data_IF_768723158603
#
_entry.id   IF_768723158603
#
_cell.length_a   1.000
_cell.length_b   1.000
_cell.length_c   1.000
_cell.angle_alpha   90.00
_cell.angle_beta   90.00
_cell.angle_gamma   90.00
#
_symmetry.space_group_name_H-M   'P 1'
#
loop_
_entity.id
_entity.type
_entity.pdbx_description
1 polymer ?
#
# COMPACT_ATOMS: atom_id res chain seq x y z
N UNK A 1 16.43 -5.55 86.25
CA UNK A 1 17.72 -5.25 84.79
C UNK A 1 17.29 -6.06 83.80
N UNK A 2 17.42 -7.75 84.07
CA UNK A 2 17.52 -8.28 82.83
C UNK A 2 16.11 -8.57 82.23
N UNK A 3 14.92 -8.20 82.56
CA UNK A 3 13.83 -8.63 81.57
C UNK A 3 13.39 -7.36 80.97
N UNK A 4 14.11 -5.87 81.21
CA UNK A 4 13.72 -4.66 80.41
C UNK A 4 14.91 -5.14 78.99
N UNK A 5 16.20 -5.75 79.53
CA UNK A 5 16.97 -6.43 78.02
C UNK A 5 16.60 -7.56 77.29
N UNK A 6 15.71 -7.98 77.68
CA UNK A 6 14.94 -9.07 76.86
C UNK A 6 14.12 -8.09 76.14
N UNK A 7 13.16 -7.53 76.18
CA UNK A 7 12.26 -7.19 75.89
C UNK A 7 12.76 -6.00 74.59
N UNK A 8 14.21 -5.54 74.69
CA UNK A 8 14.58 -4.31 74.08
C UNK A 8 15.40 -5.66 72.89
N UNK A 9 15.77 -6.72 72.90
CA UNK A 9 16.32 -7.49 72.08
C UNK A 9 15.31 -7.83 71.20
N UNK A 10 14.39 -8.53 71.94
CA UNK A 10 12.91 -9.03 70.58
C UNK A 10 12.52 -7.89 69.89
N UNK A 11 12.34 -6.55 70.34
CA UNK A 11 12.15 -5.74 69.79
C UNK A 11 13.09 -5.04 68.28
N UNK A 12 14.31 -5.25 68.98
CA UNK A 12 15.56 -5.64 68.01
C UNK A 12 15.43 -6.16 66.64
N UNK A 13 15.27 -7.45 67.42
CA UNK A 13 14.86 -8.72 66.54
C UNK A 13 13.87 -8.81 65.39
N UNK A 14 12.73 -8.17 65.77
CA UNK A 14 11.66 -7.88 65.38
C UNK A 14 11.71 -6.27 64.07
N UNK A 15 12.02 -5.41 64.39
CA UNK A 15 12.95 -4.74 63.42
C UNK A 15 13.58 -4.97 62.42
N UNK A 16 14.91 -5.79 62.76
CA UNK A 16 15.48 -6.07 62.19
C UNK A 16 15.46 -7.49 60.88
N UNK A 17 14.14 -8.58 61.22
CA UNK A 17 13.05 -9.05 60.91
C UNK A 17 12.07 -8.41 59.78
N UNK A 18 11.53 -7.33 60.27
CA UNK A 18 10.41 -6.54 59.60
C UNK A 18 11.33 -5.65 57.94
N UNK A 19 12.19 -5.13 58.54
CA UNK A 19 13.14 -4.37 57.57
C UNK A 19 13.95 -5.35 56.36
N UNK A 20 14.15 -6.65 57.10
CA UNK A 20 14.73 -7.65 56.34
C UNK A 20 13.45 -7.99 55.21
N UNK A 21 12.02 -8.34 55.39
CA UNK A 21 10.73 -8.85 54.85
C UNK A 21 10.44 -7.46 53.61
N UNK A 22 10.41 -6.05 54.41
CA UNK A 22 10.49 -5.00 52.89
C UNK A 22 11.66 -5.34 51.91
N UNK A 23 12.84 -5.21 52.58
CA UNK A 23 14.11 -5.67 51.72
C UNK A 23 13.37 -6.53 50.80
N UNK A 24 13.16 -7.82 51.34
CA UNK A 24 12.50 -8.59 50.25
C UNK A 24 10.76 -8.67 49.13
N UNK A 25 10.78 -7.47 49.20
CA UNK A 25 9.45 -6.79 48.66
C UNK A 25 9.99 -6.01 47.64
N UNK A 26 10.81 -5.24 47.70
CA UNK A 26 11.30 -4.94 46.17
C UNK A 26 12.85 -5.42 45.83
N UNK A 27 12.58 -5.21 44.17
CA UNK A 27 13.51 -5.68 43.37
C UNK A 27 13.90 -4.20 42.62
N UNK A 28 14.74 -3.26 42.68
CA UNK A 28 15.48 -2.76 41.86
C UNK A 28 16.28 -2.95 40.95
N UNK A 29 15.48 -2.64 39.49
CA UNK A 29 16.53 -2.99 38.10
C UNK A 29 16.76 -1.54 37.88
N UNK A 30 18.19 -1.48 36.52
CA UNK A 30 18.26 -0.29 36.28
C UNK A 30 18.49 -0.46 34.93
N UNK A 31 18.45 0.50 34.15
CA UNK A 31 18.24 0.31 32.52
C UNK A 31 18.04 1.40 31.96
N UNK A 32 17.89 1.54 30.50
CA UNK A 32 17.55 2.73 30.06
C UNK A 32 15.95 2.40 29.13
N UNK A 33 15.73 3.74 28.79
CA UNK A 33 14.60 4.02 27.98
C UNK A 33 14.99 3.61 26.73
N UNK A 34 14.16 2.90 26.31
CA UNK A 34 14.24 2.23 24.45
C UNK A 34 12.91 2.61 24.04
N UNK A 35 12.47 2.74 22.97
CA UNK A 35 11.50 3.05 21.99
C UNK A 35 11.84 2.00 20.45
N UNK A 36 10.44 1.52 20.34
CA UNK A 36 10.55 1.57 18.22
C UNK A 36 11.02 1.97 17.63
N UNK A 37 12.36 2.09 16.80
CA UNK A 37 12.53 3.12 15.88
C UNK A 37 12.71 2.17 14.49
N UNK A 38 11.87 2.99 14.07
CA UNK A 38 11.86 2.68 12.32
C UNK A 38 12.57 3.77 11.34
N UNK A 39 13.07 3.04 10.57
CA UNK A 39 14.12 3.49 9.58
C UNK A 39 12.87 3.90 8.51
N UNK A 40 12.77 5.31 7.67
CA UNK A 40 12.47 5.61 6.43
C UNK A 40 13.45 5.62 5.83
N UNK A 41 13.08 4.61 4.43
CA UNK A 41 13.72 4.80 3.47
C UNK A 41 12.91 4.71 2.13
N UNK A 42 13.51 5.30 1.05
CA UNK A 42 12.95 5.33 -0.44
C UNK A 42 13.14 3.71 -0.77
N UNK A 43 11.71 3.16 -1.52
CA UNK A 43 11.55 2.58 -2.16
C UNK A 43 11.85 2.09 -3.90
N UNK A 44 12.72 3.26 -4.30
CA UNK A 44 13.66 3.11 -5.85
C UNK A 44 14.58 4.16 -5.23
N UNK A 45 15.37 3.95 -6.37
CA UNK A 45 17.02 5.16 -6.55
C UNK A 45 16.70 6.45 -6.71
N UNK A 46 16.96 7.71 -6.57
CA UNK A 46 16.96 8.78 -6.66
C UNK A 46 17.84 9.81 -6.30
N UNK A 47 18.20 11.14 -6.95
CA UNK A 47 18.24 12.07 -6.04
C UNK A 47 17.05 12.77 -5.29
N UNK A 48 17.51 13.08 -3.97
CA UNK A 48 16.98 13.88 -3.55
C UNK A 48 16.74 15.05 -3.30
N UNK A 49 15.71 15.69 -3.55
CA UNK A 49 15.38 17.37 -3.46
C UNK A 49 15.14 18.00 -2.01
N UNK A 50 14.29 17.30 -1.61
CA UNK A 50 13.88 17.88 -0.32
C UNK A 50 13.89 16.91 0.81
N UNK A 51 14.45 17.49 2.02
CA UNK A 51 13.45 16.70 3.59
C UNK A 51 12.96 17.76 4.28
N UNK A 52 11.75 17.60 4.54
CA UNK A 52 11.15 18.53 5.11
C UNK A 52 11.01 18.62 6.85
N UNK A 53 11.45 17.48 7.64
CA UNK A 53 11.93 16.90 8.44
C UNK A 53 13.01 17.01 9.18
N UNK A 54 13.82 17.43 10.66
CA UNK A 54 15.26 17.85 11.25
C UNK A 54 14.78 17.32 12.08
N UNK A 55 16.01 16.36 12.71
CA UNK A 55 16.51 15.64 14.19
C UNK A 55 16.22 16.38 15.18
N UNK A 56 15.37 15.82 15.83
CA UNK A 56 14.47 16.45 17.16
C UNK A 56 12.91 16.81 16.77
N UNK A 57 12.55 17.08 15.56
CA UNK A 57 11.40 17.13 14.44
C UNK A 57 10.30 16.10 15.25
N UNK A 58 8.91 16.49 15.79
CA UNK A 58 8.03 15.76 15.53
C UNK A 58 7.36 15.23 14.52
N UNK A 59 6.64 14.08 14.07
CA UNK A 59 6.38 14.02 12.99
C UNK A 59 5.24 12.95 13.30
N UNK A 60 3.61 13.58 12.00
CA UNK A 60 2.96 12.67 11.97
C UNK A 60 3.16 11.40 11.28
N UNK A 61 1.66 10.16 11.39
CA UNK A 61 1.80 9.44 10.52
C UNK A 61 1.20 10.00 9.39
N UNK A 62 1.79 9.41 8.32
CA UNK A 62 1.59 9.92 6.84
C UNK A 62 2.18 11.41 6.41
N UNK A 63 3.24 12.27 7.68
CA UNK A 63 4.00 13.20 7.10
C UNK A 63 4.88 13.38 6.11
N UNK A 64 5.05 13.94 4.77
CA UNK A 64 6.22 13.81 4.23
C UNK A 64 6.98 14.05 4.86
N UNK A 65 8.62 13.01 4.65
CA UNK A 65 10.10 13.14 4.92
C UNK A 65 10.93 13.80 4.44
N UNK A 66 10.72 13.45 3.16
CA UNK A 66 11.64 13.76 2.27
C UNK A 66 11.18 13.03 0.79
N UNK A 67 11.57 14.26 -0.34
CA UNK A 67 10.82 13.98 -1.81
C UNK A 67 12.26 13.75 -2.67
N UNK A 68 11.89 13.09 -3.99
CA UNK A 68 13.14 12.37 -4.82
C UNK A 68 13.09 14.01 -5.68
N UNK A 69 13.58 13.34 -6.82
CA UNK A 69 13.72 14.23 -8.42
C UNK A 69 12.59 13.34 -8.97
N UNK A 70 11.31 14.05 -9.35
CA UNK A 70 10.28 13.22 -9.72
C UNK A 70 9.79 13.75 -10.92
N UNK A 71 10.52 14.93 -11.90
CA UNK A 71 9.76 15.19 -13.19
C UNK A 71 9.80 13.94 -14.22
N UNK A 72 10.92 12.99 -14.26
CA UNK A 72 10.37 11.93 -15.57
C UNK A 72 9.86 11.22 -15.05
N UNK A 73 9.12 10.49 -13.23
CA UNK A 73 8.26 10.24 -13.73
C UNK A 73 6.59 10.55 -13.76
N UNK A 74 6.70 11.60 -13.46
CA UNK A 74 5.39 13.19 -13.87
C UNK A 74 5.31 12.78 -15.31
N UNK A 75 6.31 12.78 -16.21
CA UNK A 75 6.69 13.02 -17.80
C UNK A 75 5.65 11.61 -18.08
N UNK A 76 6.50 10.43 -17.55
CA UNK A 76 5.53 8.86 -17.71
C UNK A 76 4.27 8.64 -17.06
N UNK A 77 3.79 9.60 -16.53
CA UNK A 77 2.23 9.39 -15.95
C UNK A 77 1.50 10.01 -16.78
N UNK A 78 2.18 11.01 -17.42
CA UNK A 78 1.58 11.89 -18.57
C UNK A 78 1.38 11.24 -20.07
N UNK A 79 2.77 10.49 -20.01
CA UNK A 79 2.81 9.38 -21.50
C UNK A 79 1.34 8.28 -21.15
N UNK A 80 1.62 7.56 -19.94
CA UNK A 80 0.43 6.96 -19.78
C UNK A 80 -0.98 7.30 -19.54
N UNK A 81 -1.44 8.61 -19.21
CA UNK A 81 -2.94 8.76 -19.27
C UNK A 81 -3.28 9.36 -21.38
N UNK A 82 -2.06 10.22 -21.71
CA UNK A 82 -2.55 10.16 -22.70
C UNK A 82 -2.50 8.76 -23.93
N UNK A 83 -1.65 7.50 -23.02
CA UNK A 83 -2.32 6.61 -24.20
C UNK A 83 -3.43 5.80 -23.64
N UNK A 84 -4.02 5.54 -22.55
CA UNK A 84 -5.40 5.82 -22.04
C UNK A 84 -6.61 6.59 -23.10
N UNK A 85 -6.42 7.62 -23.07
CA UNK A 85 -7.21 9.19 -23.52
C UNK A 85 -7.17 8.35 -25.28
N UNK A 86 -5.94 7.77 -25.82
CA UNK A 86 -5.91 7.60 -26.95
C UNK A 86 -6.95 5.76 -27.48
N UNK A 87 -6.76 5.11 -26.48
CA UNK A 87 -7.37 3.49 -26.50
C UNK A 87 -8.55 3.79 -25.83
N UNK A 88 -9.57 4.61 -24.96
CA UNK A 88 -10.97 5.07 -24.45
C UNK A 88 -10.89 5.41 -26.15
N UNK A 89 -10.72 6.55 -26.90
CA UNK A 89 -11.18 7.09 -28.01
C UNK A 89 -11.38 6.03 -29.31
N UNK A 90 -10.33 5.11 -29.33
CA UNK A 90 -10.82 4.19 -30.01
C UNK A 90 -12.05 3.38 -29.86
N UNK A 91 -12.29 2.76 -28.41
CA UNK A 91 -13.45 2.43 -28.15
C UNK A 91 -14.51 2.70 -28.32
N UNK A 92 -14.70 4.31 -27.90
CA UNK A 92 -15.53 5.43 -27.90
C UNK A 92 -15.79 4.80 -29.35
N UNK A 93 -15.09 4.75 -30.49
CA UNK A 93 -15.60 5.00 -31.99
C UNK A 93 -15.95 3.83 -32.31
N UNK A 94 -15.80 2.44 -32.17
CA UNK A 94 -16.02 1.33 -32.42
C UNK A 94 -17.63 1.14 -31.34
N UNK A 95 -17.73 1.56 -30.33
CA UNK A 95 -19.43 1.48 -29.71
C UNK A 95 -20.30 2.41 -30.67
N UNK A 96 -19.78 3.52 -30.83
CA UNK A 96 -21.05 4.24 -32.02
C UNK A 96 -20.92 3.74 -32.48
N UNK A 97 -20.04 2.92 -33.27
CA UNK A 97 -20.69 2.15 -34.69
C UNK A 97 -20.37 2.83 -36.19
N UNK A 98 -21.09 2.62 -37.27
CA UNK A 98 -20.92 2.96 -38.17
C UNK A 98 -21.59 4.39 -38.39
N UNK A 99 -21.06 5.24 -39.28
CA UNK A 99 -21.59 6.56 -39.07
C UNK A 99 -22.81 6.82 -39.70
N UNK A 100 -23.63 7.73 -39.23
CA UNK A 100 -25.35 7.85 -39.45
C UNK A 100 -25.30 7.85 -41.35
N UNK A 101 -24.50 8.63 -42.05
CA UNK A 101 -24.23 8.95 -43.23
C UNK A 101 -23.54 7.50 -44.16
N UNK A 102 -23.30 6.67 -43.46
CA UNK A 102 -22.63 5.26 -44.22
C UNK A 102 -23.76 4.64 -44.31
N UNK A 103 -24.77 4.31 -42.96
CA UNK A 103 -25.90 3.71 -43.00
C UNK A 103 -27.18 4.04 -44.06
N UNK A 104 -27.21 5.61 -44.30
CA UNK A 104 -28.08 6.00 -45.25
C UNK A 104 -27.33 5.71 -47.09
N UNK A 105 -26.04 5.54 -46.75
CA UNK A 105 -25.63 5.34 -48.14
C UNK A 105 -25.59 3.99 -48.91
N UNK A 106 -25.79 3.18 -47.57
CA UNK A 106 -25.91 1.89 -47.89
C UNK A 106 -28.03 1.40 -48.57
N UNK A 107 -28.16 2.11 -47.34
CA UNK A 107 -29.86 2.06 -47.88
C UNK A 107 -29.83 2.78 -49.00
N UNK A 108 -29.33 3.45 -49.28
CA UNK A 108 -29.72 4.18 -50.74
C UNK A 108 -29.60 3.05 -51.92
N UNK A 109 -28.39 2.40 -51.96
CA UNK A 109 -27.94 1.63 -52.38
C UNK A 109 -28.93 0.20 -52.55
N UNK A 110 -29.57 -0.40 -51.45
CA UNK A 110 -30.74 -1.24 -51.23
C UNK A 110 -32.33 -0.27 -51.86
N UNK A 111 -32.80 0.94 -51.80
CA UNK A 111 -33.38 1.59 -52.49
C UNK A 111 -33.36 1.31 -54.42
N UNK A 112 -32.03 1.80 -54.45
CA UNK A 112 -31.82 1.56 -56.41
C UNK A 112 -32.19 0.29 -56.41
N UNK A 113 -31.53 -0.58 -55.72
CA UNK A 113 -31.69 -2.02 -55.95
C UNK A 113 -32.95 -2.81 -56.06
N UNK A 114 -33.63 -2.06 -55.40
CA UNK A 114 -35.36 -2.42 -55.01
C UNK A 114 -36.19 -2.16 -56.16
N UNK A 115 -35.56 -0.77 -56.45
CA UNK A 115 -36.37 -0.02 -57.56
C UNK A 115 -36.52 -0.70 -59.10
N UNK A 116 -34.72 -1.20 -59.29
CA UNK A 116 -34.27 -2.28 -60.59
C UNK A 116 -35.06 -3.44 -60.52
N UNK A 117 -34.93 -3.68 -59.44
CA UNK A 117 -35.91 -5.24 -59.21
C UNK A 117 -37.60 -5.18 -59.65
N UNK A 118 -38.03 -4.22 -58.54
CA UNK A 118 -39.54 -4.07 -59.45
C UNK A 118 -40.13 -3.65 -60.67
N UNK A 119 -38.78 -3.01 -61.77
CA UNK A 119 -38.94 -2.58 -62.92
C UNK A 119 -38.70 -3.66 -63.61
N UNK A 120 -37.43 -4.75 -63.51
CA UNK A 120 -37.28 -5.99 -64.25
C UNK A 120 -38.26 -7.31 -63.74
N UNK A 121 -38.98 -7.20 -62.47
CA UNK A 121 -40.30 -8.15 -62.52
C UNK A 121 -41.57 -8.05 -63.29
N UNK A 122 -41.51 -6.39 -63.81
CA UNK A 122 -42.89 -5.49 -64.64
C UNK A 122 -42.35 -6.27 -66.01
N UNK A 123 -41.25 -5.98 -66.48
CA UNK A 123 -40.60 -6.62 -67.68
C UNK A 123 -41.10 -7.95 -68.09
N UNK A 124 -40.44 -9.04 -66.71
CA UNK A 124 -40.50 -10.29 -67.10
C UNK A 124 -42.29 -10.82 -67.31
N UNK A 125 -42.78 -9.65 -66.27
CA UNK A 125 -44.31 -10.45 -66.25
C UNK A 125 -44.98 -10.06 -67.70
N UNK A 126 -44.50 -8.81 -68.16
CA UNK A 126 -45.03 -8.45 -69.31
C UNK A 126 -44.66 -9.63 -70.86
N UNK A 127 -43.20 -10.25 -71.11
CA UNK A 127 -42.48 -10.71 -71.34
C UNK A 127 -42.84 -11.84 -71.66
N UNK A 128 -43.94 -12.34 -70.56
CA UNK A 128 -44.42 -13.91 -70.12
C UNK A 128 -45.50 -14.35 -70.36
N UNK A 129 -46.34 -13.14 -70.18
CA UNK A 129 -47.91 -12.69 -71.13
C UNK A 129 -48.00 -12.58 -72.29
N UNK A 130 -47.13 -12.05 -72.90
CA UNK A 130 -46.71 -12.04 -74.31
C UNK A 130 -46.07 -13.05 -75.06
N UNK A 131 -45.44 -14.39 -74.39
CA UNK A 131 -44.81 -15.46 -74.62
C UNK A 131 -46.32 -16.60 -74.52
N UNK A 132 -46.81 -16.53 -73.86
CA UNK A 132 -48.22 -17.39 -73.28
C UNK A 132 -49.38 -17.00 -74.56
N UNK A 133 -49.24 -16.07 -75.05
CA UNK A 133 -49.92 -15.31 -76.28
C UNK A 133 -49.48 -15.70 -77.37
N UNK A 134 -48.36 -16.15 -77.64
CA UNK A 134 -47.73 -16.61 -78.73
C UNK A 134 -46.75 -15.50 -79.96
N UNK A 135 -46.84 -13.95 -79.15
CA UNK A 135 -46.35 -13.23 -79.64
C UNK A 135 -44.61 -12.88 -79.77
N UNK A 136 -43.93 -13.55 -79.05
CA UNK A 136 -42.53 -13.59 -78.26
C UNK A 136 -41.87 -15.08 -78.40
N UNK A 137 -40.96 -14.95 -78.81
CA UNK A 137 -39.89 -16.15 -78.84
C UNK A 137 -39.52 -16.77 -77.53
N UNK A 138 -39.26 -18.13 -77.06
CA UNK A 138 -38.87 -18.17 -75.57
C UNK A 138 -37.69 -17.71 -75.10
N UNK A 139 -36.74 -17.20 -76.16
CA UNK A 139 -35.50 -16.81 -75.92
C UNK A 139 -35.71 -15.05 -75.23
N UNK A 140 -36.59 -14.82 -75.44
CA UNK A 140 -36.85 -13.12 -74.58
C UNK A 140 -37.18 -13.34 -73.53
N UNK A 141 -38.33 -14.41 -73.69
CA UNK A 141 -38.92 -14.66 -72.19
C UNK A 141 -37.75 -15.06 -70.99
N UNK A 142 -37.20 -15.65 -71.72
CA UNK A 142 -35.65 -16.65 -70.95
C UNK A 142 -34.96 -15.72 -70.27
N UNK A 143 -34.18 -14.34 -71.31
CA UNK A 143 -33.79 -13.12 -71.29
C UNK A 143 -34.26 -12.25 -70.21
N UNK A 144 -35.76 -12.23 -69.76
CA UNK A 144 -36.09 -11.25 -69.12
C UNK A 144 -36.30 -11.97 -67.98
N UNK A 145 -36.94 -13.08 -68.17
CA UNK A 145 -36.25 -14.20 -66.37
C UNK A 145 -35.05 -14.34 -65.88
N UNK A 146 -34.20 -14.07 -66.99
CA UNK A 146 -32.35 -13.92 -66.51
C UNK A 146 -32.15 -12.74 -65.55
N UNK A 147 -32.45 -11.55 -66.65
CA UNK A 147 -32.82 -10.22 -65.69
C UNK A 147 -33.06 -10.27 -64.75
N UNK A 148 -34.54 -10.63 -64.82
CA UNK A 148 -35.41 -10.39 -63.10
C UNK A 148 -34.08 -11.16 -62.35
N UNK A 149 -33.92 -12.59 -62.30
CA UNK A 149 -32.71 -13.24 -61.18
C UNK A 149 -31.67 -12.44 -60.70
N UNK A 150 -31.09 -12.01 -61.61
CA UNK A 150 -30.09 -11.02 -61.79
C UNK A 150 -30.27 -9.95 -60.66
N UNK A 151 -31.37 -9.23 -60.58
CA UNK A 151 -32.04 -8.08 -59.55
C UNK A 151 -32.45 -8.48 -58.31
N UNK A 152 -32.85 -9.74 -58.35
CA UNK A 152 -33.11 -10.09 -57.28
C UNK A 152 -32.15 -10.54 -56.66
N UNK A 153 -30.65 -11.19 -57.09
CA UNK A 153 -29.77 -11.17 -56.54
C UNK A 153 -29.04 -10.08 -55.71
N UNK A 154 -29.10 -9.06 -56.89
CA UNK A 154 -28.40 -7.54 -56.31
C UNK A 154 -29.18 -7.07 -55.10
N UNK A 155 -30.64 -6.80 -55.26
CA UNK A 155 -31.62 -6.14 -54.28
C UNK A 155 -30.71 -7.25 -53.02
N UNK A 156 -30.81 -8.69 -52.58
CA UNK A 156 -30.22 -9.39 -51.44
C UNK A 156 -28.90 -8.82 -51.34
N UNK A 157 -28.00 -8.22 -52.34
CA UNK A 157 -26.58 -7.87 -52.15
C UNK A 157 -26.23 -6.84 -51.44
N UNK A 158 -27.36 -6.10 -52.18
CA UNK A 158 -27.65 -4.77 -51.77
C UNK A 158 -27.85 -4.68 -49.68
N UNK A 159 -28.90 -5.39 -50.01
CA UNK A 159 -29.50 -5.71 -48.38
C UNK A 159 -28.79 -6.52 -46.83
N UNK A 160 -27.91 -7.59 -47.35
CA UNK A 160 -26.60 -8.16 -46.90
C UNK A 160 -25.98 -6.78 -46.38
N UNK A 161 -25.42 -5.83 -47.00
CA UNK A 161 -24.42 -5.02 -46.92
C UNK A 161 -24.83 -3.88 -45.90
N UNK A 162 -26.02 -3.78 -46.38
CA UNK A 162 -27.18 -2.63 -45.43
C UNK A 162 -26.71 -3.47 -43.99
N UNK A 163 -27.24 -4.44 -43.85
CA UNK A 163 -27.53 -5.03 -42.52
C UNK A 163 -25.84 -5.27 -41.86
N UNK A 164 -24.78 -5.93 -42.51
CA UNK A 164 -23.75 -5.45 -41.73
C UNK A 164 -22.95 -4.08 -41.73
N UNK A 165 -23.76 -3.21 -42.53
CA UNK A 165 -22.97 -1.61 -41.94
C UNK A 165 -23.74 -1.45 -40.81
N UNK A 166 -25.35 -1.95 -40.78
CA UNK A 166 -26.00 -1.27 -39.74
C UNK A 166 -25.51 -2.20 -38.23
N UNK A 167 -25.18 -3.03 -38.12
CA UNK A 167 -24.50 -3.76 -37.34
C UNK A 167 -23.42 -3.58 -36.65
N UNK A 168 -22.20 -2.93 -37.61
CA UNK A 168 -21.29 -2.37 -37.09
C UNK A 168 -20.39 -3.21 -36.93
N UNK A 169 -19.19 -2.60 -35.84
CA UNK A 169 -17.71 -3.91 -35.70
C UNK A 169 -18.62 -4.59 -34.91
N UNK A 170 -17.21 -5.65 -35.32
CA UNK A 170 -18.06 -6.72 -33.98
C UNK A 170 -17.85 -7.09 -32.55
N UNK A 171 -18.89 -7.72 -32.08
CA UNK A 171 -18.35 -7.78 -30.27
C UNK A 171 -16.96 -8.13 -30.20
N UNK A 172 -16.07 -9.27 -30.60
CA UNK A 172 -14.78 -9.69 -30.51
C UNK A 172 -14.04 -8.37 -30.47
N UNK A 173 -14.11 -7.49 -31.65
CA UNK A 173 -13.02 -6.71 -32.14
C UNK A 173 -13.91 -5.49 -30.84
N UNK A 174 -14.74 -4.90 -30.20
CA UNK A 174 -15.38 -4.27 -29.48
C UNK A 174 -14.89 -4.77 -27.85
N UNK A 175 -14.79 -6.12 -27.99
CA UNK A 175 -13.79 -6.46 -26.22
C UNK A 175 -12.31 -6.56 -26.45
N UNK A 176 -11.80 -6.62 -27.58
CA UNK A 176 -10.20 -6.59 -28.04
C UNK A 176 -10.05 -4.85 -27.79
N UNK A 177 -10.98 -3.99 -28.06
CA UNK A 177 -10.55 -2.95 -27.55
C UNK A 177 -10.90 -2.32 -26.09
N UNK A 178 -11.88 -2.81 -25.55
CA UNK A 178 -12.01 -3.01 -24.26
C UNK A 178 -11.20 -3.13 -23.86
N UNK A 179 -10.20 -4.60 -23.70
CA UNK A 179 -9.59 -5.14 -23.22
C UNK A 179 -8.07 -4.07 -23.09
N UNK A 180 -7.53 -3.63 -24.57
CA UNK A 180 -6.54 -2.87 -25.02
C UNK A 180 -6.68 -1.86 -24.23
N UNK A 181 -7.82 -0.59 -23.74
CA UNK A 181 -8.28 0.42 -23.00
C UNK A 181 -8.15 0.22 -21.08
N UNK A 182 -8.58 -1.19 -20.82
CA UNK A 182 -8.24 -1.36 -19.70
C UNK A 182 -6.50 -1.81 -19.49
N UNK A 183 -5.59 -2.57 -20.39
CA UNK A 183 -4.51 -2.68 -20.04
C UNK A 183 -3.81 -1.17 -20.01
N UNK A 184 -4.32 -0.18 -20.83
CA UNK A 184 -3.72 1.14 -20.77
C UNK A 184 -3.89 1.40 -19.50
N UNK A 185 -4.56 1.51 -18.82
CA UNK A 185 -5.19 1.81 -17.46
C UNK A 185 -4.71 1.02 -16.27
N UNK A 186 -4.43 -0.02 -16.44
CA UNK A 186 -3.15 -0.53 -15.51
C UNK A 186 -1.85 -0.65 -15.97
N UNK A 187 -1.40 -0.43 -16.69
CA UNK A 187 -0.25 0.43 -16.91
C UNK A 187 0.02 2.02 -16.63
N UNK A 188 -0.89 2.66 -16.34
CA UNK A 188 -1.01 4.54 -15.83
C UNK A 188 -0.94 4.06 -14.21
N UNK A 189 -1.99 3.04 -13.94
CA UNK A 189 -1.55 3.06 -12.68
C UNK A 189 -0.33 2.43 -11.71
N UNK A 190 0.26 1.85 -12.38
CA UNK A 190 1.48 1.35 -12.46
C UNK A 190 2.53 2.54 -12.16
N UNK A 191 2.60 3.88 -13.20
CA UNK A 191 3.08 4.89 -13.29
C UNK A 191 2.66 5.58 -12.23
N UNK A 192 1.73 6.06 -11.76
CA UNK A 192 1.41 6.13 -11.04
C UNK A 192 1.91 6.07 -9.55
N UNK A 193 1.83 4.43 -9.27
CA UNK A 193 2.14 4.25 -8.06
C UNK A 193 3.80 4.44 -7.75
N UNK A 194 4.33 4.34 -9.08
CA UNK A 194 6.17 4.65 -9.10
C UNK A 194 6.24 5.92 -8.37
N UNK A 195 4.80 7.08 -8.99
CA UNK A 195 5.45 8.55 -8.86
C UNK A 195 5.25 8.66 -7.04
N UNK A 196 4.16 8.05 -7.05
CA UNK A 196 3.87 7.61 -5.36
C UNK A 196 5.56 7.56 -4.53
N UNK A 197 6.34 6.73 -5.05
CA UNK A 197 7.37 5.75 -4.49
C UNK A 197 8.32 7.32 -4.78
N UNK A 198 8.47 7.87 -4.99
CA UNK A 198 9.34 9.30 -5.08
C UNK A 198 9.06 10.19 -3.95
N UNK A 199 7.87 10.51 -3.03
CA UNK A 199 7.46 10.94 -1.61
C UNK A 199 7.49 9.83 -0.48
N UNK A 200 8.27 10.00 0.39
CA UNK A 200 8.37 8.96 1.28
C UNK A 200 7.63 9.86 2.56
N UNK A 201 6.62 8.73 3.51
CA UNK A 201 6.00 9.58 4.46
C UNK A 201 6.69 8.46 5.55
N UNK A 202 6.32 9.17 6.72
CA UNK A 202 6.06 8.56 8.10
C UNK A 202 5.20 7.28 8.64
N UNK A 203 5.36 6.06 8.35
CA UNK A 203 4.29 5.20 8.65
C UNK A 203 3.71 5.32 10.61
N UNK A 204 4.65 6.09 11.08
CA UNK A 204 4.19 6.21 12.76
C UNK A 204 4.69 7.23 12.98
N UNK A 205 3.89 7.68 13.88
CA UNK A 205 4.06 8.93 14.56
C UNK A 205 5.20 8.90 15.61
N UNK A 206 6.12 9.75 15.91
CA UNK A 206 7.15 10.04 16.55
C UNK A 206 8.10 11.11 16.19
N UNK A 207 9.37 10.82 17.02
CA UNK A 207 10.21 11.97 16.76
C UNK A 207 11.85 11.22 15.80
N UNK A 208 11.86 12.61 15.34
CA UNK A 208 13.03 12.14 13.90
C UNK A 208 14.85 12.42 15.23
N UNK A 209 15.19 10.96 15.64
CA UNK A 209 16.33 10.89 15.90
C UNK A 209 17.44 10.87 15.17
N UNK A 210 18.03 10.73 13.76
CA UNK A 210 18.72 11.03 13.27
C UNK A 210 18.53 11.12 11.45
N UNK A 211 18.92 12.23 11.43
CA UNK A 211 18.74 12.24 9.85
C UNK A 211 20.29 11.81 9.08
N UNK A 212 20.06 10.68 8.15
CA UNK A 212 21.13 10.06 7.56
C UNK A 212 21.38 10.42 6.12
N UNK A 213 20.68 11.21 5.49
CA UNK A 213 20.86 12.15 3.98
C UNK A 213 20.46 13.48 4.17
N UNK A 214 20.73 14.28 3.20
CA UNK A 214 20.68 15.54 2.68
C UNK A 214 20.49 15.55 1.36
N UNK A 215 19.57 16.74 1.36
CA UNK A 215 19.08 17.77 -0.08
C UNK A 215 20.43 17.38 -1.18
N UNK A 216 20.21 17.29 -2.42
CA UNK A 216 21.53 17.12 -3.39
C UNK A 216 21.81 15.38 -3.20
N UNK A 217 21.93 14.65 -2.38
CA UNK A 217 22.67 13.24 -2.64
C UNK A 217 21.51 12.87 -3.51
N UNK A 218 22.32 11.38 -3.75
CA UNK A 218 21.66 10.29 -4.44
C UNK A 218 21.84 9.36 -3.65
N UNK A 219 20.22 8.98 -3.68
CA UNK A 219 20.07 7.34 -2.56
C UNK A 219 19.94 5.93 -3.19
N UNK A 220 19.99 4.84 -2.71
CA UNK A 220 19.52 3.34 -3.24
C UNK A 220 18.36 3.57 -2.62
N UNK A 221 17.98 2.21 -3.30
CA UNK A 221 16.26 1.74 -2.37
C UNK A 221 16.84 0.86 -1.30
N UNK A 222 16.02 1.54 0.10
CA UNK A 222 16.22 1.32 1.09
C UNK A 222 17.50 1.79 2.03
N UNK A 223 18.27 3.00 1.71
CA UNK A 223 18.72 3.45 2.08
C UNK A 223 17.77 4.17 3.35
N UNK A 224 18.70 4.11 4.81
CA UNK A 224 17.86 5.09 5.33
C UNK A 224 17.92 6.80 5.06
N UNK A 225 16.28 7.27 5.04
CA UNK A 225 16.23 8.86 5.22
C UNK A 225 16.39 9.53 6.41
N UNK A 226 15.58 9.29 7.34
CA UNK A 226 15.67 9.43 8.83
C UNK A 226 15.41 7.89 9.76
N UNK A 227 15.89 7.87 10.85
CA UNK A 227 15.38 7.30 11.70
C UNK A 227 14.32 7.99 12.85
N UNK A 228 13.30 7.50 13.17
CA UNK A 228 11.98 8.09 13.50
C UNK A 228 11.96 6.60 14.89
N UNK A 229 11.92 7.41 15.87
CA UNK A 229 11.14 6.59 17.57
C UNK A 229 9.79 6.88 17.56
N UNK A 230 9.52 5.85 18.01
CA UNK A 230 7.40 5.68 18.19
C UNK A 230 7.77 5.97 19.79
N UNK A 231 7.37 7.21 19.90
CA UNK A 231 7.24 7.76 21.66
C UNK A 231 5.95 6.87 21.79
N UNK A 232 4.83 5.94 21.77
CA UNK A 232 3.93 6.16 22.06
C UNK A 232 4.35 4.04 22.51
N UNK A 233 5.30 3.54 21.84
CA UNK A 233 5.41 2.13 22.29
C UNK A 233 6.86 2.23 22.90
N UNK A 234 7.49 2.85 24.29
CA UNK A 234 8.53 2.76 24.95
C UNK A 234 8.69 1.85 26.17
N UNK A 235 10.02 1.53 26.26
CA UNK A 235 10.37 0.45 27.44
C UNK A 235 11.14 0.96 28.19
N UNK A 236 11.17 0.11 29.18
CA UNK A 236 12.31 0.50 29.98
C UNK A 236 13.02 -1.39 29.70
N UNK A 237 14.15 -0.83 28.74
CA UNK A 237 15.11 -1.94 29.28
C UNK A 237 16.20 -1.96 30.08
N UNK A 238 16.21 -3.20 30.81
CA UNK A 238 16.92 -3.36 32.17
C UNK A 238 17.62 -4.92 32.28
N UNK A 239 18.11 -4.98 33.58
CA UNK A 239 18.70 -6.58 33.67
C UNK A 239 18.49 -6.86 34.91
N UNK A 240 18.35 -8.19 35.67
CA UNK A 240 18.20 -8.98 36.27
C UNK A 240 19.19 -9.85 36.56
N UNK A 241 19.76 -9.96 38.14
CA UNK A 241 20.61 -11.04 38.16
C UNK A 241 19.84 -12.50 38.64
N UNK A 242 20.98 -13.79 37.85
CA UNK A 242 20.33 -15.03 37.53
C UNK A 242 19.32 -15.20 39.40
N UNK A 243 20.00 -14.83 40.24
CA UNK A 243 19.55 -15.18 41.44
C UNK A 243 18.07 -14.56 42.01
N UNK A 244 17.38 -13.39 41.12
CA UNK A 244 16.50 -12.98 41.47
C UNK A 244 15.23 -13.39 40.12
N UNK A 245 15.76 -14.19 39.00
CA UNK A 245 15.10 -14.39 37.73
C UNK A 245 14.04 -15.12 38.09
N UNK A 246 14.15 -16.15 39.20
CA UNK A 246 13.23 -16.84 39.93
C UNK A 246 11.61 -16.13 40.67
N UNK A 247 11.96 -14.82 41.11
CA UNK A 247 11.32 -14.10 41.38
C UNK A 247 10.22 -13.35 40.42
N UNK A 248 10.87 -13.09 39.32
CA UNK A 248 10.07 -11.77 38.34
C UNK A 248 9.21 -12.82 37.47
N UNK A 249 8.04 -12.63 36.91
CA UNK A 249 7.33 -13.12 36.07
C UNK A 249 6.45 -11.73 35.67
N UNK A 250 6.28 -12.70 34.03
CA UNK A 250 5.96 -11.95 33.05
C UNK A 250 4.47 -11.07 33.86
N UNK A 251 3.95 -10.11 32.73
CA UNK A 251 2.98 -9.21 33.79
C UNK A 251 2.92 -8.84 35.15
N UNK A 252 4.07 -8.61 35.41
CA UNK A 252 4.05 -8.03 36.70
C UNK A 252 4.54 -6.47 36.66
N UNK A 253 3.87 -5.87 37.77
CA UNK A 253 3.59 -4.45 37.74
C UNK A 253 5.32 -3.84 38.16
N UNK A 254 5.43 -3.08 37.51
CA UNK A 254 7.26 -2.27 37.45
C UNK A 254 6.58 -0.30 37.70
N UNK A 255 7.22 -0.21 39.06
CA UNK A 255 6.79 1.75 39.06
C UNK A 255 8.82 1.69 38.98
N UNK A 256 8.56 2.78 37.33
CA UNK A 256 9.56 3.09 36.83
C UNK A 256 9.83 4.65 37.25
N UNK A 257 11.22 5.16 37.29
CA UNK A 257 11.32 6.52 37.89
C UNK A 257 13.04 6.78 36.69
N UNK A 258 12.67 7.94 36.35
CA UNK A 258 14.08 8.76 35.98
C UNK A 258 14.65 9.70 36.41
N UNK A 259 15.91 10.17 36.08
CA UNK A 259 16.78 11.23 36.86
C UNK A 259 16.21 12.21 36.29
N UNK A 260 15.64 12.39 34.97
CA UNK A 260 14.75 13.60 34.52
C UNK A 260 14.18 14.30 35.25
N UNK A 261 12.61 13.16 35.57
CA UNK A 261 11.18 13.38 36.34
C UNK A 261 11.72 12.89 37.42
N UNK A 262 12.42 13.33 38.60
CA UNK A 262 12.50 12.30 40.16
C UNK A 262 10.96 12.40 40.73
N UNK A 263 9.78 13.16 40.65
CA UNK A 263 8.96 13.68 41.38
C UNK A 263 7.73 12.33 40.30
N UNK A 264 8.51 12.17 39.19
CA UNK A 264 7.13 11.33 38.49
C UNK A 264 7.44 9.34 38.69
N UNK A 265 6.75 8.84 38.64
CA UNK A 265 6.26 7.34 38.60
C UNK A 265 5.70 6.54 37.50
N UNK A 266 6.19 6.46 36.43
CA UNK A 266 5.50 5.48 35.51
C UNK A 266 5.41 4.04 35.93
N UNK A 267 4.13 3.99 35.44
CA UNK A 267 3.53 2.77 35.49
C UNK A 267 3.70 1.47 34.51
N UNK A 268 4.74 0.59 34.79
CA UNK A 268 4.86 -0.39 33.48
C UNK A 268 4.65 -1.54 33.86
N UNK A 269 4.60 -2.79 32.93
CA UNK A 269 4.26 -4.27 33.23
C UNK A 269 6.11 -4.86 32.45
N UNK A 270 6.06 -5.84 32.75
CA UNK A 270 6.88 -7.07 32.31
C UNK A 270 6.38 -7.42 31.15
N UNK A 271 7.25 -6.93 30.06
CA UNK A 271 6.21 -7.52 29.19
C UNK A 271 7.40 -9.04 28.12
N UNK A 272 8.83 -8.89 28.49
CA UNK A 272 9.71 -9.89 28.26
C UNK A 272 10.45 -9.66 29.01
N UNK A 273 11.05 -10.93 29.23
CA UNK A 273 12.44 -11.81 29.98
C UNK A 273 13.49 -12.58 29.10
N UNK A 274 14.43 -12.26 29.08
CA UNK A 274 15.35 -12.74 27.67
C UNK A 274 14.99 -14.31 28.42
N UNK A 275 15.27 -15.71 27.61
CA UNK A 275 15.61 -16.94 28.00
C UNK A 275 17.27 -17.30 27.90
N UNK A 276 18.35 -16.31 27.33
CA UNK A 276 19.40 -16.10 27.42
C UNK A 276 20.06 -15.24 28.52
N UNK A 277 21.34 -15.66 29.04
CA UNK A 277 21.63 -14.71 29.82
C UNK A 277 22.86 -13.92 28.94
N UNK A 278 22.92 -12.63 29.54
CA UNK A 278 23.55 -11.66 28.55
C UNK A 278 24.53 -11.19 29.66
N UNK A 279 26.09 -10.86 29.47
CA UNK A 279 26.98 -10.84 30.13
C UNK A 279 26.92 -9.12 30.18
N UNK A 280 27.15 -8.67 31.91
CA UNK A 280 26.88 -7.34 32.27
C UNK A 280 27.99 -6.18 31.10
N UNK A 281 27.05 -5.34 30.69
CA UNK A 281 27.93 -4.44 29.00
C UNK A 281 28.58 -3.70 29.85
N UNK A 282 29.87 -4.14 30.79
CA UNK A 282 30.68 -2.80 30.98
C UNK A 282 32.12 -3.46 30.86
N UNK A 283 33.36 -2.96 30.47
CA UNK A 283 34.35 -3.07 30.49
C UNK A 283 35.35 -3.09 31.78
N UNK A 284 35.20 -4.20 32.53
CA UNK A 284 35.55 -4.16 33.99
C UNK A 284 36.78 -5.30 33.61
N UNK A 285 37.72 -4.57 34.31
CA UNK A 285 39.12 -4.54 34.38
C UNK A 285 39.23 -5.87 35.54
N UNK A 286 38.84 -6.13 36.45
CA UNK A 286 38.72 -7.37 37.27
C UNK A 286 37.97 -8.70 37.03
N UNK A 287 38.94 -9.36 37.86
CA UNK A 287 38.44 -11.11 37.17
C UNK A 287 37.26 -11.41 38.15
N UNK A 288 36.77 -10.96 39.44
CA UNK A 288 35.63 -11.30 39.97
C UNK A 288 34.28 -10.30 39.73
N UNK A 289 34.31 -9.52 38.96
CA UNK A 289 33.00 -9.25 38.31
C UNK A 289 32.65 -9.36 36.91
N UNK A 290 33.26 -10.33 36.27
CA UNK A 290 33.58 -10.76 34.97
C UNK A 290 32.27 -11.48 34.52
N UNK A 291 31.90 -12.16 35.77
CA UNK A 291 31.09 -13.53 35.88
C UNK A 291 29.85 -13.11 36.19
N UNK A 292 28.64 -12.10 35.99
CA UNK A 292 27.62 -12.10 36.67
C UNK A 292 26.55 -12.18 35.55
N UNK A 293 26.15 -13.21 35.11
CA UNK A 293 24.89 -13.47 34.46
C UNK A 293 23.71 -12.50 34.79
N UNK A 294 23.67 -11.70 33.80
CA UNK A 294 22.22 -10.66 33.75
C UNK A 294 20.96 -11.37 32.57
N UNK A 295 19.98 -11.78 32.73
CA UNK A 295 19.41 -12.03 32.43
C UNK A 295 18.51 -10.43 31.57
N UNK A 296 18.32 -9.84 30.31
CA UNK A 296 17.76 -8.97 30.18
C UNK A 296 15.92 -9.08 30.17
N UNK A 297 15.73 -7.98 30.45
CA UNK A 297 13.85 -7.72 30.66
C UNK A 297 13.31 -6.45 30.13
N UNK A 298 12.28 -6.60 29.22
CA UNK A 298 11.61 -5.37 29.07
C UNK A 298 10.20 -5.02 30.21
N UNK A 299 10.47 -4.16 30.09
CA UNK A 299 8.97 -3.55 30.78
C UNK A 299 8.32 -2.19 30.21
N UNK A 300 7.40 -2.51 29.16
CA UNK A 300 6.20 -1.62 28.73
C UNK A 300 6.22 -0.21 29.83
N UNK A 301 6.01 0.56 29.22
CA UNK A 301 5.63 1.88 30.17
C UNK A 301 4.99 2.47 28.98
N UNK A 302 3.79 3.35 29.60
CA UNK A 302 2.39 4.21 29.47
C UNK A 302 3.07 5.92 29.43
N UNK A 303 3.61 6.01 28.04
CA UNK A 303 3.83 7.36 27.56
C UNK A 303 3.10 8.44 26.90
N UNK A 304 2.01 8.46 27.80
CA UNK A 304 1.21 9.20 27.46
C UNK A 304 1.10 10.64 26.79
N UNK A 305 2.33 11.13 27.73
CA UNK A 305 2.89 12.87 27.67
C UNK A 305 3.65 12.88 26.83
N UNK A 306 4.32 11.76 26.14
CA UNK A 306 5.81 11.74 25.22
C UNK A 306 7.32 12.20 25.92
N UNK A 307 7.17 12.46 27.15
CA UNK A 307 8.05 12.73 27.96
C UNK A 307 9.33 11.53 28.25
N UNK A 308 9.05 9.94 27.93
CA UNK A 308 10.20 9.14 28.44
C UNK A 308 10.71 9.53 26.54
N UNK A 309 12.09 9.23 26.83
CA UNK A 309 12.91 9.77 25.48
C UNK A 309 13.71 8.52 25.41
N UNK A 310 14.50 7.83 24.19
CA UNK A 310 15.36 7.12 24.18
C UNK A 310 16.11 7.13 24.64
N UNK A 311 17.53 6.38 25.45
CA UNK A 311 18.30 6.72 25.89
C UNK A 311 18.49 7.36 27.19
N UNK A 312 17.61 7.57 27.80
CA UNK A 312 17.17 8.06 29.06
C UNK A 312 17.88 7.04 30.06
N UNK A 313 18.08 7.46 31.28
CA UNK A 313 18.36 6.46 32.05
C UNK A 313 16.88 6.19 33.26
N UNK A 314 16.93 5.07 33.43
CA UNK A 314 15.77 4.96 34.49
C UNK A 314 15.70 3.74 35.52
N UNK A 315 15.36 3.57 36.57
CA UNK A 315 14.91 2.66 37.99
C UNK A 315 14.11 2.59 37.91
N UNK A 316 13.91 1.15 37.75
CA UNK A 316 12.50 -0.26 38.00
C UNK A 316 12.25 -0.64 39.21
N UNK A 317 11.04 -0.39 39.96
CA UNK A 317 10.92 -1.10 41.51
C UNK A 317 10.42 -2.19 40.71
N UNK A 318 10.12 -3.78 40.99
CA UNK A 318 9.47 -4.22 40.53
C UNK A 318 8.74 -5.03 41.92
N UNK A 319 6.98 -4.33 42.27
CA UNK A 319 6.48 -4.87 43.06
C UNK A 319 5.84 -6.17 42.96
N UNK A 320 6.67 -6.69 44.10
CA UNK A 320 6.15 -8.32 44.40
C UNK A 320 4.44 -8.57 45.60
#
# INVERSE_FOLDING_TARGET
MLLVLGIIGIGALFIFKQNEKMKMRKLLVYGNIEATEVDISFKMPGRVISRTVDEGDFVKKGSVVATLEDEDLKRQVEEGRASVQGAEAKLREALAGSRHQEIKQAWATVDRARSDQDQLKSDYERAEALFKGGVIPVQSRDQAYTAYQMAIAAYKEAMEHYDLVKEGPRKEDIDALRASFEQAKALLNLREVQLGYATVTSPVPGVVLVKNIEPGEMVSAGTPVVTIADLNDVWLKAYISETDLGRVKYNQKVKVKTDTYPDKIYGGRITFISSEAEFTPKNIQTHEERVKLVYRIKVTLENSQMELKPGMPADGEIVF
#
